data_IF_201861552787
#
_entry.id   IF_201861552787
#
_cell.length_a   1.000
_cell.length_b   1.000
_cell.length_c   1.000
_cell.angle_alpha   90.00
_cell.angle_beta   90.00
_cell.angle_gamma   90.00
#
_symmetry.space_group_name_H-M   'P 1'
#
loop_
_entity.id
_entity.type
_entity.pdbx_description
1 polymer ?
#
# COMPACT_ATOMS: atom_id res chain seq x y z
N UNK A 1 2.21 2.62 5.99
CA UNK A 1 3.02 3.79 5.24
C UNK A 1 3.99 2.40 5.18
N UNK A 2 4.85 3.00 3.56
CA UNK A 2 5.70 2.46 3.51
C UNK A 2 6.94 3.10 3.37
N UNK A 3 8.12 3.19 3.75
CA UNK A 3 9.66 3.74 3.49
C UNK A 3 10.97 2.85 2.69
N UNK A 4 11.92 3.70 2.67
CA UNK A 4 13.32 2.66 2.48
C UNK A 4 13.98 3.02 3.10
N UNK A 5 14.34 1.45 3.63
CA UNK A 5 15.51 1.50 4.50
C UNK A 5 16.71 2.10 4.26
N UNK A 6 17.11 2.87 5.17
CA UNK A 6 18.49 3.82 4.71
C UNK A 6 19.62 3.23 4.93
N UNK A 7 19.30 2.01 5.66
CA UNK A 7 21.09 1.66 6.37
C UNK A 7 20.75 -0.16 7.28
N UNK A 8 19.46 0.14 7.63
CA UNK A 8 19.42 -1.23 7.72
C UNK A 8 18.95 -1.09 9.48
N UNK A 9 17.61 -1.28 10.09
CA UNK A 9 17.44 -1.97 11.02
C UNK A 9 17.35 -1.41 12.75
N UNK A 10 17.33 -0.06 12.55
CA UNK A 10 16.73 0.68 13.60
C UNK A 10 15.64 1.32 13.58
N UNK A 11 14.96 0.75 14.49
CA UNK A 11 13.35 1.91 14.79
C UNK A 11 13.10 2.78 14.64
N UNK A 12 14.04 3.55 15.83
CA UNK A 12 14.24 4.31 16.31
C UNK A 12 15.24 5.39 15.27
N UNK A 13 15.58 5.06 14.40
CA UNK A 13 16.35 6.15 13.46
C UNK A 13 15.35 6.31 12.30
N UNK A 14 14.17 5.37 12.07
CA UNK A 14 13.39 5.40 11.17
C UNK A 14 11.82 6.23 11.53
N UNK A 15 11.64 6.18 13.06
CA UNK A 15 10.81 7.22 14.10
C UNK A 15 11.15 8.62 13.53
N UNK A 16 12.54 8.68 13.67
CA UNK A 16 13.41 9.79 13.53
C UNK A 16 13.06 10.75 12.18
N UNK A 17 13.26 10.18 11.17
CA UNK A 17 12.47 10.80 10.05
C UNK A 17 11.73 11.47 9.74
N UNK A 18 11.56 12.88 9.73
CA UNK A 18 10.56 13.98 9.71
C UNK A 18 10.15 13.67 8.14
N UNK A 19 8.71 13.07 8.59
CA UNK A 19 8.07 12.87 7.40
C UNK A 19 7.39 14.17 6.74
N UNK A 20 7.30 14.90 5.74
CA UNK A 20 7.14 16.23 5.56
C UNK A 20 6.06 15.52 3.89
N UNK A 21 6.38 14.49 3.12
CA UNK A 21 5.70 14.20 1.77
C UNK A 21 5.04 13.04 2.25
N UNK A 22 4.04 12.68 1.90
CA UNK A 22 3.87 11.30 1.73
C UNK A 22 3.03 10.69 0.16
N UNK A 23 3.35 10.31 -0.33
CA UNK A 23 2.92 9.86 -1.85
C UNK A 23 2.04 8.74 -2.03
N UNK A 24 0.97 8.75 -2.63
CA UNK A 24 0.11 7.81 -3.24
C UNK A 24 -0.59 7.76 -4.73
N UNK A 25 -1.43 6.75 -5.00
CA UNK A 25 -1.96 6.94 -6.44
C UNK A 25 -2.84 7.79 -6.35
N UNK A 26 -3.02 8.66 -7.41
CA UNK A 26 -4.24 9.48 -7.36
C UNK A 26 -5.76 8.76 -7.53
N UNK A 27 -6.62 9.02 -6.70
CA UNK A 27 -8.13 8.57 -6.59
C UNK A 27 -8.00 7.55 -5.32
N UNK A 28 -6.69 7.30 -4.96
CA UNK A 28 -6.43 6.08 -3.69
C UNK A 28 -7.28 6.78 -2.13
N UNK A 29 -7.79 5.99 -1.47
CA UNK A 29 -8.02 6.12 -0.06
C UNK A 29 -7.32 5.99 0.75
N UNK A 30 -6.98 6.60 1.88
CA UNK A 30 -6.19 6.54 2.69
C UNK A 30 -6.31 6.72 3.89
N UNK A 31 -7.25 5.89 5.04
CA UNK A 31 -7.71 5.92 6.10
C UNK A 31 -6.73 5.44 6.76
N UNK A 32 -5.71 4.94 6.88
CA UNK A 32 -4.51 4.66 8.22
C UNK A 32 -3.67 5.63 8.27
N UNK A 33 -3.98 7.35 7.73
CA UNK A 33 -3.22 8.50 7.59
C UNK A 33 -4.00 9.91 7.37
N UNK A 34 -5.43 9.35 7.41
CA UNK A 34 -6.50 10.43 7.16
C UNK A 34 -6.66 11.64 8.07
N UNK A 35 -6.56 11.11 9.05
CA UNK A 35 -6.38 12.02 10.68
C UNK A 35 -5.25 13.34 10.60
N UNK A 36 -4.01 12.54 9.99
CA UNK A 36 -2.76 13.39 10.02
C UNK A 36 -3.05 13.73 8.67
N UNK A 37 -3.27 13.59 7.99
CA UNK A 37 -3.35 14.51 6.44
C UNK A 37 -4.61 15.58 7.30
N UNK A 38 -5.61 15.28 7.45
CA UNK A 38 -6.52 16.20 8.05
C UNK A 38 -5.67 17.38 8.70
N UNK A 39 -4.35 17.13 9.95
CA UNK A 39 -4.35 17.41 11.11
C UNK A 39 -3.36 18.78 10.52
N UNK A 40 -2.67 18.47 8.89
CA UNK A 40 -1.70 18.66 8.50
C UNK A 40 -0.60 18.27 8.71
N UNK A 41 -0.31 17.19 9.20
CA UNK A 41 1.13 16.54 10.04
C UNK A 41 2.59 16.37 8.78
N UNK A 42 1.62 16.18 7.44
CA UNK A 42 2.46 16.00 6.15
C UNK A 42 1.62 16.54 4.85
N UNK A 43 2.33 16.48 3.78
CA UNK A 43 1.86 17.02 2.92
C UNK A 43 1.30 15.89 1.98
N UNK A 44 -0.10 15.17 0.99
CA UNK A 44 0.07 14.04 0.49
C UNK A 44 0.24 14.53 -1.55
N UNK A 45 0.98 13.88 -1.84
CA UNK A 45 1.64 13.92 -3.28
C UNK A 45 1.02 12.61 -3.78
N UNK A 46 0.44 12.74 -4.90
CA UNK A 46 -0.57 12.04 -5.91
C UNK A 46 -0.02 11.77 -7.25
N UNK A 47 0.65 10.38 -7.44
CA UNK A 47 0.81 10.20 -8.80
C UNK A 47 -0.09 9.09 -9.20
N UNK A 48 0.45 9.30 -10.92
CA UNK A 48 -1.04 8.12 -11.78
C UNK A 48 -0.22 6.71 -11.77
N UNK A 49 0.94 6.34 -11.40
CA UNK A 49 1.87 5.33 -11.72
C UNK A 49 2.52 4.59 -10.41
N UNK A 50 2.57 3.63 -10.08
CA UNK A 50 3.62 3.31 -8.50
C UNK A 50 4.77 3.33 -8.86
N UNK A 51 5.61 3.15 -10.05
CA UNK A 51 7.00 3.39 -10.89
C UNK A 51 7.47 4.53 -10.46
N UNK A 52 6.62 5.97 -10.51
CA UNK A 52 7.02 6.98 -10.57
C UNK A 52 6.63 7.61 -8.60
N UNK A 53 6.05 6.82 -8.67
CA UNK A 53 5.73 7.12 -6.59
C UNK A 53 7.42 6.33 -6.11
N UNK A 54 7.70 4.67 -6.24
CA UNK A 54 8.81 4.36 -6.01
C UNK A 54 10.07 4.93 -6.64
N UNK A 55 10.28 5.76 -7.66
CA UNK A 55 11.06 6.23 -8.14
C UNK A 55 11.70 7.67 -6.96
N UNK A 56 10.16 8.32 -6.51
CA UNK A 56 10.35 9.40 -5.49
C UNK A 56 10.51 9.10 -4.26
N UNK A 57 10.30 8.18 -3.89
CA UNK A 57 10.50 7.46 -2.22
C UNK A 57 12.22 7.01 -2.66
N UNK A 58 12.16 6.45 -3.79
CA UNK A 58 14.08 6.34 -3.80
C UNK A 58 15.27 7.28 -4.02
N UNK A 59 14.61 8.15 -4.46
CA UNK A 59 15.37 9.58 -4.72
C UNK A 59 15.13 10.65 -3.77
N UNK A 60 14.25 10.08 -2.23
CA UNK A 60 13.90 10.88 -1.41
C UNK A 60 12.85 12.43 -1.87
N UNK A 61 12.38 12.38 -2.53
CA UNK A 61 11.51 13.45 -2.96
C UNK A 61 10.69 13.83 -2.33
N UNK A 62 10.18 11.99 -1.49
CA UNK A 62 9.39 11.57 -0.67
C UNK A 62 9.63 11.56 0.50
N UNK A 63 9.25 11.08 1.79
CA UNK A 63 10.02 10.34 2.81
C UNK A 63 9.25 9.13 2.98
N UNK A 64 7.99 9.16 2.84
CA UNK A 64 7.21 7.52 2.93
C UNK A 64 5.84 7.50 1.42
N UNK A 65 5.39 6.38 1.74
CA UNK A 65 4.08 6.29 0.11
C UNK A 65 3.35 5.81 1.06
N UNK A 66 1.81 5.66 0.95
CA UNK A 66 0.72 4.92 1.08
C UNK A 66 0.48 4.52 -0.04
N UNK A 67 1.11 3.11 0.27
CA UNK A 67 0.40 2.28 -1.22
C UNK A 67 0.48 0.59 -0.67
N UNK A 68 0.07 -0.53 -1.26
CA UNK A 68 -0.35 -2.07 -0.63
C UNK A 68 1.41 -1.99 -1.15
N UNK A 69 1.81 -2.63 0.35
CA UNK A 69 3.25 -3.26 0.38
C UNK A 69 3.85 -4.28 -0.73
N UNK A 70 2.78 -5.57 -0.80
CA UNK A 70 3.34 -6.61 -1.45
C UNK A 70 3.85 -5.65 -2.77
N UNK A 71 2.82 -5.15 -3.42
CA UNK A 71 2.60 -4.84 -4.74
C UNK A 71 4.05 -3.74 -5.24
N UNK A 72 4.19 -2.83 -3.84
CA UNK A 72 5.24 -1.65 -3.94
C UNK A 72 6.60 -2.51 -3.56
N UNK A 73 6.52 -3.72 -3.41
CA UNK A 73 7.86 -4.86 -2.92
C UNK A 73 8.10 -5.22 -4.29
N UNK A 74 7.11 -5.80 -4.64
CA UNK A 74 7.59 -6.50 -6.09
C UNK A 74 8.37 -5.52 -7.53
N UNK A 75 7.44 -4.80 -6.83
CA UNK A 75 7.94 -3.67 -8.78
C UNK A 75 9.40 -3.05 -7.98
N UNK A 76 9.52 -2.55 -6.71
CA UNK A 76 11.07 -2.38 -6.47
C UNK A 76 12.04 -3.02 -6.23
N UNK A 77 11.58 -4.31 -6.13
CA UNK A 77 12.93 -5.43 -6.50
C UNK A 77 12.97 -5.78 -8.04
N UNK A 78 12.63 -5.10 -8.94
CA UNK A 78 12.79 -4.97 -10.33
C UNK A 78 13.64 -3.24 -10.08
N UNK A 79 13.07 -2.15 -10.19
CA UNK A 79 13.39 -0.80 -10.24
C UNK A 79 14.53 -0.50 -9.61
N UNK A 80 14.85 -1.24 -8.70
CA UNK A 80 15.59 -0.90 -7.38
C UNK A 80 16.03 -1.86 -6.33
N UNK A 81 16.59 -3.10 -7.01
CA UNK A 81 17.08 -3.77 -6.04
C UNK A 81 17.79 -4.42 -5.03
N UNK A 82 18.82 -3.14 -5.08
CA UNK A 82 19.13 -2.87 -3.44
C UNK A 82 18.87 -1.88 -2.32
N UNK A 83 17.58 -1.60 -2.76
CA UNK A 83 16.77 -1.14 -1.83
C UNK A 83 15.84 -1.69 -1.31
N UNK A 84 15.65 -1.93 -0.02
CA UNK A 84 14.87 -2.18 0.76
C UNK A 84 13.16 -1.77 1.03
N UNK A 85 12.01 -1.62 0.57
CA UNK A 85 11.02 -1.30 1.10
C UNK A 85 10.47 -1.84 2.70
N UNK A 86 10.12 -0.82 3.28
CA UNK A 86 9.70 -1.27 4.93
C UNK A 86 8.82 -0.37 5.38
N UNK A 87 8.07 -0.87 5.94
CA UNK A 87 6.44 -0.36 6.83
C UNK A 87 7.53 0.30 8.26
N UNK A 88 6.37 1.65 8.11
CA UNK A 88 6.51 2.46 9.38
C UNK A 88 6.02 1.91 10.64
N UNK A 89 6.46 2.01 11.27
CA UNK A 89 6.06 1.74 12.80
C UNK A 89 4.50 1.97 13.30
N UNK A 90 4.90 3.47 13.16
CA UNK A 90 3.51 4.78 14.22
C UNK A 90 2.73 4.42 12.72
N UNK A 91 2.65 4.56 11.45
CA UNK A 91 1.82 3.89 10.45
C UNK A 91 1.60 3.12 9.46
N UNK A 92 1.40 1.66 10.08
CA UNK A 92 0.80 0.68 9.75
C UNK A 92 0.57 0.33 8.18
N UNK A 93 0.78 -0.44 7.66
CA UNK A 93 -0.32 -0.39 6.60
C UNK A 93 -1.33 -0.99 7.01
N UNK A 94 -2.64 -0.29 6.59
CA UNK A 94 -4.02 -0.31 6.95
C UNK A 94 -4.40 -1.96 6.14
N UNK A 95 -5.27 -2.80 7.06
CA UNK A 95 -5.65 -4.24 6.39
C UNK A 95 -6.71 -3.64 5.58
N UNK A 96 -6.94 -3.93 4.09
CA UNK A 96 -7.78 -3.76 3.20
C UNK A 96 -8.06 -4.93 2.77
N UNK A 97 -9.50 -5.40 2.91
CA UNK A 97 -10.45 -6.10 1.50
C UNK A 97 -10.77 -5.39 0.75
N UNK A 98 -9.88 -5.36 -0.39
CA UNK A 98 -10.80 -5.51 -1.83
C UNK A 98 -11.63 -5.86 -2.31
N UNK A 99 -13.09 -5.11 -2.65
CA UNK A 99 -14.45 -5.25 -2.85
C UNK A 99 -14.32 -5.48 -3.92
N UNK A 100 -15.61 -6.12 -4.64
CA UNK A 100 -16.04 -6.08 -6.05
C UNK A 100 -17.29 -4.99 -5.96
N UNK A 101 -17.10 -3.80 -6.75
CA UNK A 101 -18.17 -3.06 -6.65
C UNK A 101 -18.99 -2.50 -7.93
N UNK A 102 -19.94 -1.99 -7.84
CA UNK A 102 -20.73 -2.00 -9.31
C UNK A 102 -22.29 -0.96 -8.72
N UNK A 103 -22.44 0.08 -9.88
CA UNK A 103 -23.71 1.03 -9.35
C UNK A 103 -24.81 0.23 -10.19
N UNK A 104 -24.45 0.27 -11.50
CA UNK A 104 -25.13 -0.73 -12.94
C UNK A 104 -25.19 -1.76 -12.52
N UNK A 105 -25.02 -2.96 -11.95
CA UNK A 105 -24.78 -4.17 -11.69
C UNK A 105 -24.50 -4.83 -10.40
N UNK A 106 -25.48 -4.42 -9.65
CA UNK A 106 -25.63 -5.35 -8.31
C UNK A 106 -26.00 -6.69 -8.52
N UNK A 107 -26.78 -6.75 -9.63
CA UNK A 107 -26.88 -8.72 -9.26
C UNK A 107 -25.16 -9.24 -9.85
N UNK A 108 -24.54 -8.80 -9.87
CA UNK A 108 -22.97 -9.39 -10.20
C UNK A 108 -22.20 -9.11 -8.95
N UNK A 109 -22.48 -8.25 -8.21
CA UNK A 109 -21.83 -8.27 -6.68
C UNK A 109 -22.52 -9.54 -5.72
N UNK A 110 -24.18 -10.01 -5.82
CA UNK A 110 -24.75 -10.68 -5.21
C UNK A 110 -24.44 -12.08 -5.75
N UNK A 111 -23.95 -12.56 -6.90
CA UNK A 111 -22.96 -13.28 -7.78
C UNK A 111 -22.36 -13.81 -7.32
N UNK A 112 -21.23 -12.67 -7.10
CA UNK A 112 -19.73 -13.09 -6.10
C UNK A 112 -19.87 -13.22 -5.22
N UNK A 113 -20.56 -12.80 -4.24
CA UNK A 113 -20.80 -13.21 -2.69
C UNK A 113 -21.32 -14.43 -2.70
N UNK A 114 -21.92 -15.00 -3.26
CA UNK A 114 -22.54 -16.24 -3.69
C UNK A 114 -21.16 -17.42 -4.15
N UNK A 115 -20.31 -16.88 -5.15
CA UNK A 115 -19.61 -17.59 -5.36
C UNK A 115 -18.52 -17.98 -4.23
N UNK A 116 -17.93 -16.75 -3.73
CA UNK A 116 -16.67 -16.70 -2.58
C UNK A 116 -17.45 -17.70 -1.43
N UNK A 117 -18.60 -17.91 -1.49
CA UNK A 117 -19.08 -19.25 -0.64
C UNK A 117 -19.21 -20.36 -0.71
N UNK A 118 -19.82 -20.36 -1.70
CA UNK A 118 -20.42 -21.65 -2.57
C UNK A 118 -18.35 -22.36 -3.13
N UNK A 119 -18.15 -21.69 -4.14
CA UNK A 119 -16.73 -22.21 -3.86
C UNK A 119 -15.35 -22.14 -3.08
N UNK A 120 -15.57 -22.31 -1.83
CA UNK A 120 -14.45 -21.48 -0.56
C UNK A 120 -13.33 -22.42 -0.86
N UNK A 121 -12.97 -23.63 -1.29
CA UNK A 121 -11.91 -24.72 -1.80
C UNK A 121 -11.30 -23.69 -2.69
N UNK A 122 -11.78 -24.09 -3.92
CA UNK A 122 -11.50 -23.13 -5.05
C UNK A 122 -10.91 -21.68 -4.73
N UNK A 123 -11.49 -20.83 -4.25
CA UNK A 123 -11.14 -19.84 -2.97
C UNK A 123 -10.09 -20.01 -2.71
N UNK A 124 -9.32 -20.76 -1.11
CA UNK A 124 -8.66 -21.01 -1.12
C UNK A 124 -7.17 -21.93 -1.10
N UNK A 125 -7.61 -22.52 -2.24
CA UNK A 125 -7.09 -22.97 -3.34
C UNK A 125 -5.76 -21.59 -4.06
N UNK A 126 -6.83 -20.86 -4.68
CA UNK A 126 -6.00 -19.65 -5.53
C UNK A 126 -5.46 -18.16 -4.38
N UNK A 127 -5.57 -18.48 -3.01
CA UNK A 127 -5.70 -17.57 -1.86
C UNK A 127 -3.90 -18.33 -1.82
N UNK A 128 -3.36 -19.62 -1.16
CA UNK A 128 -2.60 -20.25 -1.46
C UNK A 128 -1.56 -20.28 -2.59
N UNK A 129 -1.58 -20.14 -3.70
CA UNK A 129 -1.10 -20.26 -4.72
C UNK A 129 -0.35 -18.74 -4.97
N UNK A 130 -1.29 -17.73 -4.14
CA UNK A 130 -0.19 -16.44 -4.18
C UNK A 130 0.28 -16.18 -2.28
N UNK A 131 0.37 -17.20 -1.89
CA UNK A 131 0.47 -17.24 -0.64
C UNK A 131 0.13 -16.05 0.53
N UNK A 132 -1.56 -16.08 0.14
CA UNK A 132 -2.40 -15.46 1.01
C UNK A 132 -3.21 -16.07 1.58
N UNK A 133 -3.19 -16.40 2.94
CA UNK A 133 -3.62 -17.02 4.13
C UNK A 133 -4.69 -16.45 4.47
#
# INVERSE_FOLDING_TARGET
MVMIDGDGKNTQKILDIKIQHVGTILGFSVPGISAELANKEFDKIETKKVEQLIHMLATGRIQAMYFNESVAEEISETLYPHKRLIPHPKYPVFDYGYKLSSIKHPELITQFDKFLVSHAEQVADIRNRYGLK
#
